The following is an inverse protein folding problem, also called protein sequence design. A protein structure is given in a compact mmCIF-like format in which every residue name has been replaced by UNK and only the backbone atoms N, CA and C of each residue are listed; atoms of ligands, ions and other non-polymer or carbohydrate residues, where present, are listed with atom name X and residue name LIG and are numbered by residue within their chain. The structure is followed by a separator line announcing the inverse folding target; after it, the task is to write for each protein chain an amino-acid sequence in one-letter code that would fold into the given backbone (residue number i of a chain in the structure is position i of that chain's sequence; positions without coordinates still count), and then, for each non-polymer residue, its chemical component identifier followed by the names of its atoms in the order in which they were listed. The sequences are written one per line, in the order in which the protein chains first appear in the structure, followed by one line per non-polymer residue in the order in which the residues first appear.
data_IF_038322915494
#
_entry.id   IF_038322915494
#
_cell.length_a   1.000
_cell.length_b   1.000
_cell.length_c   1.000
_cell.angle_alpha   90.00
_cell.angle_beta   90.00
_cell.angle_gamma   90.00
#
_symmetry.space_group_name_H-M   'P 1'
#
loop_
_entity.id
_entity.type
_entity.pdbx_description
1 polymer ?
#
# COMPACT_ATOMS: atom_id res chain seq x y z
N UNK A 1 13.83 14.46 -35.85
CA UNK A 1 13.30 13.04 -36.26
C UNK A 1 13.15 11.92 -35.53
N UNK A 2 14.37 11.91 -34.59
CA UNK A 2 14.37 10.88 -33.25
C UNK A 2 13.41 11.29 -32.21
N UNK A 3 13.31 12.75 -32.19
CA UNK A 3 12.54 13.30 -30.98
C UNK A 3 11.10 13.09 -31.00
N UNK A 4 10.28 13.63 -32.59
CA UNK A 4 8.87 13.81 -32.90
C UNK A 4 8.28 12.17 -32.79
N UNK A 5 8.83 11.37 -33.32
CA UNK A 5 8.63 9.86 -33.19
C UNK A 5 8.63 8.97 -31.91
N UNK A 6 9.33 9.60 -30.80
CA UNK A 6 9.50 9.52 -29.21
C UNK A 6 8.55 10.62 -29.09
N UNK A 7 8.19 11.65 -29.00
CA UNK A 7 6.58 12.19 -28.22
C UNK A 7 5.69 11.58 -28.50
N UNK A 8 5.11 11.52 -30.41
CA UNK A 8 4.54 10.63 -30.88
C UNK A 8 3.52 9.20 -30.19
N UNK A 9 4.92 7.89 -30.21
CA UNK A 9 4.92 6.91 -29.39
C UNK A 9 4.98 7.11 -28.07
N UNK A 10 4.88 7.90 -26.96
CA UNK A 10 5.16 8.75 -26.03
C UNK A 10 3.49 9.36 -26.03
N UNK A 11 3.05 9.97 -26.50
CA UNK A 11 1.74 10.94 -26.74
C UNK A 11 0.14 9.42 -26.66
N UNK A 12 0.62 9.06 -27.52
CA UNK A 12 -0.06 7.59 -28.43
C UNK A 12 -0.12 6.89 -27.12
N UNK A 13 0.74 6.11 -26.40
CA UNK A 13 1.49 5.22 -25.52
C UNK A 13 1.28 5.79 -23.72
N UNK A 14 0.79 6.78 -23.48
CA UNK A 14 0.68 7.19 -22.23
C UNK A 14 0.12 5.85 -21.48
N UNK A 15 0.70 5.62 -20.47
CA UNK A 15 0.54 4.43 -19.35
C UNK A 15 0.39 5.24 -18.48
N UNK A 16 -1.08 4.77 -18.00
CA UNK A 16 -1.55 5.67 -16.99
C UNK A 16 -0.79 5.30 -15.28
N UNK A 17 -1.10 5.47 -14.39
CA UNK A 17 -0.71 5.27 -13.10
C UNK A 17 -1.31 5.78 -12.14
N UNK A 18 -1.42 5.10 -10.98
CA UNK A 18 -2.10 5.40 -9.64
C UNK A 18 -1.27 5.61 -8.53
N UNK A 19 -0.72 6.86 -7.83
CA UNK A 19 0.12 6.94 -6.68
C UNK A 19 -0.45 7.30 -5.26
N UNK A 20 -0.38 6.66 -4.41
CA UNK A 20 -1.52 7.09 -3.11
C UNK A 20 -0.54 7.55 -2.17
N UNK A 21 -0.60 8.95 -1.40
CA UNK A 21 0.07 9.42 -0.71
C UNK A 21 -0.81 9.39 0.13
N UNK A 22 -0.87 8.56 2.19
CA UNK A 22 -1.12 8.29 2.79
C UNK A 22 0.18 9.46 4.69
N UNK A 23 -0.84 9.18 5.73
CA UNK A 23 -0.17 10.02 6.59
C UNK A 23 -0.95 10.44 7.47
N UNK A 24 -0.31 10.56 9.12
CA UNK A 24 -1.23 11.86 9.56
C UNK A 24 -1.33 12.80 9.62
N UNK A 25 -2.07 13.66 10.45
CA UNK A 25 -2.06 15.01 10.03
C UNK A 25 -0.57 15.70 10.01
N UNK A 26 -0.43 16.82 9.21
CA UNK A 26 1.16 17.36 8.87
C UNK A 26 2.08 16.81 8.44
N UNK A 27 1.89 15.72 7.64
CA UNK A 27 2.66 15.00 7.34
C UNK A 27 3.73 15.25 6.17
N UNK A 28 2.79 16.27 5.54
CA UNK A 28 3.02 16.39 4.24
C UNK A 28 2.05 15.96 3.03
N UNK A 29 1.92 15.02 2.88
CA UNK A 29 0.88 14.29 1.86
C UNK A 29 0.18 14.73 0.55
N UNK A 30 -0.70 15.94 1.29
CA UNK A 30 -1.50 17.04 0.40
C UNK A 30 -0.11 17.96 -0.39
N UNK A 31 1.05 18.29 0.23
CA UNK A 31 2.12 19.02 -0.22
C UNK A 31 2.60 17.72 -1.35
N UNK A 32 3.07 16.47 -1.11
CA UNK A 32 3.66 16.04 -2.49
C UNK A 32 2.51 15.79 -3.50
N UNK A 33 0.94 15.60 -3.27
CA UNK A 33 -0.22 15.63 -3.98
C UNK A 33 0.30 17.07 -4.84
N UNK A 34 0.07 18.19 -4.17
CA UNK A 34 1.00 19.42 -5.14
C UNK A 34 1.51 19.33 -6.16
N UNK A 35 2.81 18.96 -5.40
CA UNK A 35 3.92 18.71 -6.49
C UNK A 35 4.38 18.23 -7.54
N UNK A 36 3.24 17.17 -7.22
CA UNK A 36 3.24 16.27 -8.53
C UNK A 36 2.62 16.66 -9.69
N UNK A 37 1.10 17.48 -9.13
CA UNK A 37 0.19 18.38 -9.83
C UNK A 37 1.23 19.32 -10.51
N UNK A 38 1.66 20.26 -9.26
CA UNK A 38 2.89 21.46 -10.28
C UNK A 38 4.23 20.82 -11.04
N UNK A 39 4.37 20.04 -11.12
CA UNK A 39 5.12 18.86 -12.13
C UNK A 39 4.94 18.57 -13.18
N UNK A 40 3.69 18.23 -13.32
CA UNK A 40 3.22 17.70 -14.63
C UNK A 40 2.60 19.74 -15.47
N UNK A 41 2.13 20.34 -14.83
CA UNK A 41 1.94 21.42 -15.18
C UNK A 41 3.17 22.47 -15.79
N UNK A 42 4.34 22.39 -15.19
CA UNK A 42 5.58 22.47 -16.02
C UNK A 42 5.48 21.99 -16.70
N UNK A 43 5.09 20.51 -17.07
CA UNK A 43 5.62 20.07 -18.57
C UNK A 43 4.03 19.96 -19.50
N UNK A 44 3.37 21.02 -19.36
CA UNK A 44 2.31 21.65 -20.22
C UNK A 44 0.90 20.15 -20.27
N UNK A 45 1.09 19.39 -19.26
CA UNK A 45 0.08 18.20 -19.02
C UNK A 45 -0.99 19.37 -18.86
N UNK A 46 -2.07 18.30 -19.03
CA UNK A 46 -3.37 19.33 -18.33
C UNK A 46 -3.77 18.30 -17.52
N UNK A 47 -3.90 19.31 -16.02
CA UNK A 47 -4.36 18.87 -14.81
C UNK A 47 -5.49 19.08 -14.43
N UNK A 48 -6.20 18.32 -13.04
CA UNK A 48 -7.44 18.60 -12.95
C UNK A 48 -7.71 17.94 -11.62
N UNK A 49 -7.66 18.57 -10.75
CA UNK A 49 -7.67 18.79 -9.30
C UNK A 49 -9.58 18.32 -8.93
N UNK A 50 -9.79 17.48 -8.50
CA UNK A 50 -11.11 16.52 -8.29
C UNK A 50 -11.67 16.98 -6.49
N UNK A 51 -12.29 17.62 -6.37
CA UNK A 51 -12.55 18.06 -4.25
C UNK A 51 -14.15 18.55 -4.60
N UNK A 52 -15.08 17.90 -3.03
CA UNK A 52 -15.99 18.04 -2.99
C UNK A 52 -17.14 17.32 -2.98
N UNK A 53 -17.17 16.19 -3.19
CA UNK A 53 -18.29 15.25 -3.83
C UNK A 53 -17.83 14.02 -2.80
N UNK A 54 -18.58 12.95 -1.96
CA UNK A 54 -18.87 12.15 -1.78
C UNK A 54 -18.97 10.82 -1.94
N UNK A 55 -19.61 11.14 -3.71
CA UNK A 55 -20.18 9.91 -4.82
C UNK A 55 -19.14 9.79 -6.03
N UNK A 56 -18.18 8.99 -5.70
CA UNK A 56 -17.42 7.87 -6.74
C UNK A 56 -18.29 8.61 -7.89
N UNK A 57 -19.15 8.12 -8.42
CA UNK A 57 -19.42 8.16 -9.87
C UNK A 57 -19.79 9.35 -9.79
N UNK A 58 -20.27 10.38 -9.26
CA UNK A 58 -19.95 12.03 -9.74
C UNK A 58 -18.56 12.14 -10.05
N UNK A 59 -17.35 11.83 -9.77
CA UNK A 59 -16.19 12.09 -10.12
C UNK A 59 -15.78 11.58 -11.44
N UNK A 60 -16.57 10.75 -12.29
CA UNK A 60 -16.49 10.60 -14.00
C UNK A 60 -17.04 11.43 -14.63
N UNK A 61 -18.29 11.75 -13.92
CA UNK A 61 -19.15 13.37 -14.67
C UNK A 61 -18.57 14.51 -14.61
N UNK A 62 -17.48 14.53 -13.98
CA UNK A 62 -16.36 15.91 -13.75
C UNK A 62 -15.01 15.65 -14.49
N UNK A 63 -14.69 15.00 -14.43
CA UNK A 63 -13.69 14.73 -15.75
C UNK A 63 -13.66 15.42 -16.65
N UNK A 64 -12.47 16.11 -16.87
CA UNK A 64 -12.19 16.63 -17.92
C UNK A 64 -11.74 15.55 -18.49
N UNK A 65 -12.33 15.12 -19.97
CA UNK A 65 -12.04 14.57 -21.08
C UNK A 65 -10.30 14.51 -21.30
N UNK A 66 -9.45 15.51 -21.82
CA UNK A 66 -8.32 15.97 -21.96
C UNK A 66 -6.99 15.73 -20.61
N UNK A 67 -8.06 15.92 -19.50
CA UNK A 67 -6.95 15.54 -17.85
C UNK A 67 -6.46 14.15 -18.45
N UNK A 68 -4.81 14.82 -18.17
CA UNK A 68 -3.58 13.65 -18.33
C UNK A 68 -3.14 13.38 -17.04
N UNK A 69 -3.58 14.00 -15.71
CA UNK A 69 -3.72 13.98 -14.71
C UNK A 69 -4.37 14.28 -14.19
N UNK A 70 -5.21 13.52 -13.34
CA UNK A 70 -5.88 13.97 -11.65
C UNK A 70 -5.48 13.59 -10.69
N UNK A 71 -5.76 14.70 -9.58
CA UNK A 71 -5.54 14.30 -8.27
C UNK A 71 -6.68 14.54 -7.44
N UNK A 72 -6.30 14.11 -6.54
CA UNK A 72 -7.82 13.48 -5.31
C UNK A 72 -7.20 14.02 -3.90
N UNK A 73 -7.46 15.14 -3.47
CA UNK A 73 -7.33 15.36 -1.80
C UNK A 73 -8.51 14.91 -1.08
N UNK A 74 -7.94 14.90 0.21
CA UNK A 74 -9.22 14.52 1.91
C UNK A 74 -9.82 12.94 1.10
N UNK A 75 -9.17 11.85 0.06
CA UNK A 75 -9.69 11.19 -0.52
C UNK A 75 -10.27 9.55 0.57
N UNK A 76 -10.43 10.24 1.92
CA UNK A 76 -11.18 9.73 3.57
C UNK A 76 -12.40 9.85 3.04
N UNK A 77 -12.94 10.91 2.76
CA UNK A 77 -13.77 11.73 3.08
C UNK A 77 -14.98 10.32 1.46
N UNK A 78 -14.74 9.73 0.74
CA UNK A 78 -15.39 8.85 -0.21
C UNK A 78 -15.82 7.44 0.26
N UNK A 79 -16.31 6.89 -0.59
CA UNK A 79 -16.57 5.23 -0.26
C UNK A 79 -15.52 4.10 -1.06
N UNK A 80 -15.73 3.07 -1.03
CA UNK A 80 -14.36 2.08 -1.28
C UNK A 80 -14.81 2.10 -2.76
N UNK A 81 -15.92 2.31 -3.14
CA UNK A 81 -16.04 2.45 -5.01
C UNK A 81 -15.16 3.71 -5.23
N UNK A 82 -14.88 4.32 -4.92
CA UNK A 82 -13.19 5.08 -5.43
C UNK A 82 -12.20 4.16 -5.69
N UNK A 83 -11.83 3.25 -5.23
CA UNK A 83 -10.83 2.03 -5.88
C UNK A 83 -10.95 1.93 -7.05
N UNK A 84 -12.25 1.40 -7.54
CA UNK A 84 -12.69 0.91 -8.67
C UNK A 84 -12.35 2.21 -9.66
N UNK A 85 -13.19 3.17 -9.38
CA UNK A 85 -12.69 4.08 -9.93
C UNK A 85 -11.53 5.25 -10.55
N UNK A 86 -10.66 4.85 -9.51
CA UNK A 86 -9.48 5.33 -10.17
C UNK A 86 -8.28 4.31 -10.89
N UNK A 87 -8.97 2.65 -10.52
CA UNK A 87 -8.03 1.58 -10.90
C UNK A 87 -8.82 2.19 -12.65
N UNK A 88 -9.60 2.61 -13.07
CA UNK A 88 -9.84 2.30 -14.55
C UNK A 88 -10.05 3.20 -14.79
N UNK A 89 -9.74 4.91 -14.12
CA UNK A 89 -9.28 5.98 -14.72
C UNK A 89 -7.75 6.02 -15.00
N UNK A 90 -6.82 4.92 -14.46
CA UNK A 90 -5.46 4.90 -14.44
C UNK A 90 -5.03 3.38 -15.31
N UNK A 91 -6.04 2.35 -15.52
CA UNK A 91 -6.11 1.55 -16.02
C UNK A 91 -6.86 1.57 -17.90
N UNK A 92 -7.98 2.13 -18.33
CA UNK A 92 -8.69 2.06 -19.12
C UNK A 92 -8.69 3.43 -20.06
N UNK A 93 -8.53 4.48 -19.18
CA UNK A 93 -8.06 5.48 -19.34
C UNK A 93 -6.75 6.39 -19.66
N UNK A 94 -6.50 5.36 -18.95
CA UNK A 94 -4.91 5.92 -18.87
C UNK A 94 -4.12 7.45 -18.37
N UNK A 95 -4.88 7.62 -17.95
CA UNK A 95 -5.16 8.88 -16.69
C UNK A 95 -4.15 9.00 -15.84
N UNK A 96 -2.94 9.67 -15.39
CA UNK A 96 -1.85 9.56 -13.76
C UNK A 96 -3.12 9.83 -12.92
N UNK A 97 -2.97 9.49 -11.89
CA UNK A 97 -4.06 9.52 -10.71
C UNK A 97 -3.40 9.58 -9.40
N UNK A 98 -3.27 10.94 -9.01
CA UNK A 98 -2.80 11.01 -7.95
C UNK A 98 -3.72 11.03 -6.50
N UNK A 99 -3.55 10.51 -5.66
CA UNK A 99 -4.71 10.46 -4.09
C UNK A 99 -4.02 10.74 -2.72
N UNK A 100 -4.37 11.27 -2.05
CA UNK A 100 -3.89 11.93 -1.03
C UNK A 100 -4.96 12.01 -0.12
N UNK A 101 -4.61 11.26 1.18
CA UNK A 101 -5.85 11.48 2.85
C UNK A 101 -5.30 10.62 3.79
N UNK A 102 -5.88 10.47 4.83
CA UNK A 102 -5.76 9.75 5.94
C UNK A 102 -6.17 8.28 6.08
N UNK A 103 -5.35 7.29 6.22
CA UNK A 103 -5.49 5.99 6.37
C UNK A 103 -6.17 5.75 7.67
N UNK A 104 -5.82 6.71 9.05
CA UNK A 104 -6.02 6.24 9.79
C UNK A 104 -6.55 7.71 10.02
N UNK A 105 -8.17 7.60 10.90
CA UNK A 105 -8.91 8.85 11.49
C UNK A 105 -8.11 8.77 13.06
N UNK A 106 -8.45 10.41 13.47
CA UNK A 106 -7.99 10.60 15.06
C UNK A 106 -8.35 9.34 15.58
N UNK A 107 -9.32 8.87 16.39
CA UNK A 107 -9.86 8.04 16.28
C UNK A 107 -8.99 6.41 16.68
N UNK A 108 -8.22 6.22 15.45
CA UNK A 108 -7.20 5.31 15.10
C UNK A 108 -7.72 3.90 14.46
N UNK A 109 -9.19 4.26 13.67
CA UNK A 109 -9.77 3.88 13.03
C UNK A 109 -9.73 3.70 11.16
N UNK A 110 -9.60 3.09 10.68
CA UNK A 110 -8.91 2.75 9.22
C UNK A 110 -9.68 4.01 8.83
N UNK A 111 -10.05 5.21 7.94
CA UNK A 111 -10.81 5.49 7.41
C UNK A 111 -10.63 6.16 5.46
N UNK A 112 -12.10 5.26 5.41
CA UNK A 112 -12.83 5.51 3.98
C UNK A 112 -11.64 4.38 2.95
N UNK A 113 -11.23 4.54 1.85
CA UNK A 113 -10.61 4.16 1.06
C UNK A 113 -9.57 3.45 0.67
N UNK A 114 -8.80 4.12 1.86
CA UNK A 114 -7.20 4.42 1.96
C UNK A 114 -6.49 3.42 1.93
N UNK A 115 -7.10 2.52 3.07
CA UNK A 115 -6.18 1.28 3.35
C UNK A 115 -6.40 0.29 1.60
N UNK A 116 -7.28 0.49 1.27
CA UNK A 116 -7.73 -0.51 0.15
C UNK A 116 -6.99 -0.15 -1.23
N UNK A 117 -6.70 1.83 -1.60
CA UNK A 117 -6.05 2.50 -1.87
C UNK A 117 -4.46 2.60 -2.12
N UNK A 118 -3.97 2.31 -0.80
CA UNK A 118 -2.15 1.96 -0.23
C UNK A 118 -2.07 0.35 -1.50
N UNK A 119 -2.87 -0.55 -1.20
CA UNK A 119 -2.40 -1.67 -1.75
C UNK A 119 -2.90 -1.57 -3.46
N UNK A 120 -3.82 -1.22 -3.57
CA UNK A 120 -4.32 -0.96 -4.97
C UNK A 120 -3.30 -0.43 -5.87
N UNK A 121 -2.71 0.70 -4.94
CA UNK A 121 -2.09 1.84 -6.28
C UNK A 121 -0.61 1.05 -6.61
N UNK A 122 -0.01 1.32 -8.03
CA UNK A 122 1.36 1.30 -8.31
C UNK A 122 2.41 1.26 -7.66
N UNK A 123 2.11 2.85 -6.77
CA UNK A 123 2.89 3.28 -5.90
C UNK A 123 2.16 3.74 -4.62
N UNK A 124 3.01 3.35 -3.02
CA UNK A 124 1.71 4.13 -1.99
C UNK A 124 3.22 4.19 -1.16
N UNK A 125 3.13 5.46 -0.46
CA UNK A 125 4.16 6.36 0.39
C UNK A 125 2.81 6.82 1.38
N UNK A 126 3.24 5.91 2.39
CA UNK A 126 2.70 6.30 4.17
C UNK A 126 4.27 7.27 4.52
N UNK A 127 3.26 8.79 4.58
CA UNK A 127 4.50 9.51 5.33
C UNK A 127 4.26 9.77 6.50
N UNK A 128 5.52 9.76 7.44
CA UNK A 128 5.13 10.63 8.70
C UNK A 128 5.51 12.24 8.79
N UNK A 129 5.32 12.20 9.85
CA UNK A 129 5.66 13.81 10.34
C UNK A 129 6.88 14.36 11.05
N UNK A 130 8.13 12.93 10.78
CA UNK A 130 9.09 12.72 11.31
C UNK A 130 8.99 12.60 12.84
N UNK A 131 8.69 13.48 13.81
CA UNK A 131 8.97 13.22 15.34
C UNK A 131 7.76 13.47 15.87
N UNK A 132 7.11 12.51 17.01
CA UNK A 132 5.88 13.15 17.76
C UNK A 132 6.09 14.52 18.51
N UNK A 133 4.48 14.80 18.38
CA UNK A 133 4.31 16.25 19.04
C UNK A 133 4.54 16.21 20.18
N UNK A 134 4.28 14.88 20.81
CA UNK A 134 4.42 15.13 22.44
C UNK A 134 5.82 15.58 22.73
N UNK A 135 5.70 16.63 23.89
CA UNK A 135 6.97 17.35 24.34
C UNK A 135 7.94 16.33 25.16
N UNK A 136 9.12 15.93 24.51
CA UNK A 136 10.06 15.02 25.15
C UNK A 136 10.53 13.67 23.90
N UNK A 137 8.99 13.34 23.66
CA UNK A 137 9.30 11.90 22.52
C UNK A 137 9.70 12.32 21.56
N UNK A 138 10.31 11.09 21.27
CA UNK A 138 11.66 11.17 20.05
C UNK A 138 10.89 10.05 18.74
N UNK A 139 10.05 9.37 18.93
CA UNK A 139 9.43 8.32 18.53
C UNK A 139 8.60 9.34 17.24
N UNK A 140 8.85 8.11 16.21
CA UNK A 140 7.91 8.14 14.72
C UNK A 140 6.81 8.90 14.92
N UNK A 141 6.36 9.56 14.39
CA UNK A 141 4.87 10.02 14.62
C UNK A 141 4.31 9.82 13.30
N UNK A 142 3.72 8.82 13.62
CA UNK A 142 2.54 7.56 13.03
C UNK A 142 1.02 7.71 13.06
N UNK A 143 0.55 8.48 14.11
CA UNK A 143 -1.22 8.93 14.28
C UNK A 143 -1.17 10.26 14.30
N UNK A 144 -2.83 10.47 14.36
CA UNK A 144 -3.66 11.82 14.87
C UNK A 144 -3.97 12.10 15.62
N UNK A 145 -3.68 12.46 16.48
CA UNK A 145 -3.87 12.83 18.22
C UNK A 145 -4.68 14.06 18.11
N UNK A 146 -6.03 14.24 18.59
CA UNK A 146 -7.03 15.00 18.75
C UNK A 146 -6.37 15.32 20.13
N UNK A 147 -6.48 16.97 20.39
CA UNK A 147 -6.50 17.86 21.65
C UNK A 147 -7.46 18.42 21.85
N UNK A 148 -8.08 18.55 23.27
CA UNK A 148 -8.89 19.04 23.96
C UNK A 148 -8.85 20.73 23.80
N UNK A 149 -9.21 21.76 23.49
CA UNK A 149 -9.40 23.45 23.74
C UNK A 149 -9.34 23.66 24.91
N UNK A 150 -7.78 24.30 25.37
CA UNK A 150 -7.38 24.20 26.59
C UNK A 150 -7.51 26.38 26.54
N UNK A 151 -7.99 26.54 27.70
CA UNK A 151 -7.44 28.06 27.81
C UNK A 151 -7.72 29.42 26.60
N UNK A 152 -9.26 28.96 25.80
CA UNK A 152 -9.49 30.09 24.83
C UNK A 152 -9.13 29.60 23.14
N UNK A 153 -8.10 28.10 23.45
CA UNK A 153 -7.12 27.80 22.47
C UNK A 153 -8.41 27.01 21.48
N UNK A 154 -8.03 27.00 19.96
CA UNK A 154 -9.55 26.25 19.41
C UNK A 154 -8.40 24.58 19.36
N UNK A 155 -9.61 23.61 18.96
CA UNK A 155 -9.31 22.12 18.93
C UNK A 155 -8.24 21.89 17.63
N UNK A 156 -7.34 20.96 18.38
CA UNK A 156 -6.05 20.73 17.35
C UNK A 156 -5.78 19.31 17.11
N UNK A 157 -5.10 19.23 16.19
CA UNK A 157 -4.75 17.52 15.42
C UNK A 157 -3.80 17.84 15.95
N UNK A 158 -2.76 16.85 15.95
CA UNK A 158 -1.21 17.10 16.22
C UNK A 158 -0.70 15.33 15.45
N UNK A 159 0.18 15.13 14.83
CA UNK A 159 1.26 14.12 14.76
C UNK A 159 1.45 13.38 16.17
N UNK A 160 1.46 12.54 16.60
CA UNK A 160 2.03 11.14 17.84
C UNK A 160 2.18 9.99 17.14
N UNK A 161 3.38 9.52 17.91
CA UNK A 161 3.72 8.01 17.72
C UNK A 161 2.43 6.85 18.15
N UNK A 162 2.31 6.12 17.75
CA UNK A 162 1.62 4.99 18.25
C UNK A 162 1.68 5.01 19.89
N UNK A 163 2.41 4.71 20.62
CA UNK A 163 2.95 5.16 22.07
C UNK A 163 1.83 6.20 22.90
N UNK A 164 1.96 7.74 22.04
CA UNK A 164 1.28 8.62 22.16
C UNK A 164 -0.19 8.77 21.90
N UNK A 165 -0.94 8.01 21.53
CA UNK A 165 -1.93 8.50 20.50
C UNK A 165 -3.30 7.32 21.30
N UNK A 166 -4.24 8.52 21.87
CA UNK A 166 -5.14 7.61 22.42
C UNK A 166 -6.50 7.75 21.71
N UNK A 167 -7.46 6.84 21.24
CA UNK A 167 -8.79 7.45 20.98
C UNK A 167 -9.59 8.52 21.01
N UNK A 168 -9.48 8.88 22.89
CA UNK A 168 -10.18 9.67 22.90
C UNK A 168 -9.33 11.22 22.85
N UNK A 169 -9.68 12.15 23.11
CA UNK A 169 -9.15 13.80 23.47
C UNK A 169 -8.69 13.64 24.51
N UNK A 170 -7.68 14.93 24.55
CA UNK A 170 -6.63 15.01 25.70
C UNK A 170 -6.08 16.32 25.72
N UNK A 171 -5.73 16.41 27.40
CA UNK A 171 -5.34 17.85 27.29
C UNK A 171 -3.67 17.83 26.67
N UNK A 172 -3.01 18.81 26.27
CA UNK A 172 -1.84 19.10 25.76
C UNK A 172 -1.47 19.11 27.04
N UNK A 173 -0.58 17.78 27.56
CA UNK A 173 0.26 17.60 29.13
C UNK A 173 1.48 17.46 28.69
N UNK A 174 2.29 18.67 29.48
CA UNK A 174 4.03 17.63 29.30
C UNK A 174 4.06 16.83 30.00
N UNK A 175 4.76 15.85 29.34
CA UNK A 175 5.00 14.19 30.11
C UNK A 175 6.59 14.33 30.68
N UNK A 176 6.57 14.18 32.28
CA UNK A 176 7.62 13.93 32.85
C UNK A 176 8.82 13.02 32.58
N UNK A 177 8.08 11.96 32.11
CA UNK A 177 8.82 10.96 31.68
C UNK A 177 9.64 10.43 30.03
N UNK A 178 10.72 11.35 30.36
CA UNK A 178 11.54 11.23 29.30
C UNK A 178 11.42 9.36 28.88
N UNK A 179 10.89 9.32 28.07
CA UNK A 179 11.44 7.52 27.73
C UNK A 179 12.43 7.41 26.66
N UNK A 180 13.43 6.80 27.35
CA UNK A 180 15.00 6.35 26.83
C UNK A 180 14.77 5.34 25.91
N UNK A 181 13.61 4.47 26.12
CA UNK A 181 13.22 3.50 25.30
C UNK A 181 12.42 3.61 23.57
N UNK A 182 12.74 2.74 22.52
CA UNK A 182 12.21 3.46 21.63
C UNK A 182 10.80 2.56 21.76
N UNK A 183 9.59 3.10 21.48
CA UNK A 183 8.16 2.73 21.33
C UNK A 183 8.34 1.23 19.99
N UNK A 184 7.66 0.35 20.51
CA UNK A 184 7.40 -0.62 19.17
C UNK A 184 6.90 -0.36 18.09
N UNK A 185 6.82 -0.80 17.12
CA UNK A 185 6.63 -0.29 15.66
C UNK A 185 6.21 -1.38 14.77
N UNK A 186 5.39 -1.31 13.64
CA UNK A 186 5.01 -1.72 12.96
C UNK A 186 5.43 -1.66 11.25
N UNK A 187 5.93 -2.18 10.63
CA UNK A 187 6.63 -2.28 9.70
C UNK A 187 5.82 -3.30 8.32
N UNK A 188 5.35 -2.54 7.44
CA UNK A 188 4.67 -3.37 6.61
C UNK A 188 5.76 -3.24 4.83
N UNK A 189 5.88 -4.84 4.65
CA UNK A 189 6.44 -4.92 3.07
C UNK A 189 5.78 -5.23 2.10
N UNK A 190 5.36 -4.45 1.32
CA UNK A 190 3.84 -5.12 0.56
C UNK A 190 4.64 -4.98 -0.89
N UNK A 191 3.95 -5.64 -2.15
CA UNK A 191 3.86 -5.74 -3.45
C UNK A 191 3.80 -7.02 -4.45
N UNK A 192 3.71 -7.22 -5.12
CA UNK A 192 3.87 -8.09 -6.33
C UNK A 192 4.46 -9.26 -5.88
N UNK A 193 4.28 -10.38 -6.89
CA UNK A 193 4.98 -11.53 -7.20
C UNK A 193 6.26 -10.96 -7.17
N UNK A 194 7.44 -11.63 -6.75
CA UNK A 194 8.82 -11.55 -7.39
C UNK A 194 9.41 -9.87 -7.62
N UNK A 195 8.62 -9.14 -6.48
CA UNK A 195 9.00 -7.55 -5.92
C UNK A 195 10.41 -7.71 -5.08
N UNK A 196 10.88 -9.12 -4.65
CA UNK A 196 11.50 -9.17 -2.89
C UNK A 196 11.32 -9.10 -1.98
N UNK A 197 9.56 -8.96 -1.32
CA UNK A 197 9.85 -9.01 -0.55
C UNK A 197 10.09 -9.65 0.72
N UNK A 198 10.44 -10.74 0.34
CA UNK A 198 10.96 -11.92 1.49
C UNK A 198 12.37 -11.71 1.84
N UNK A 199 12.97 -11.00 0.76
CA UNK A 199 14.56 -10.69 0.50
C UNK A 199 14.62 -9.00 1.71
N UNK A 200 13.56 -8.39 1.61
CA UNK A 200 13.80 -7.15 2.35
C UNK A 200 13.61 -7.55 4.01
N UNK A 201 12.62 -7.97 4.06
CA UNK A 201 12.09 -8.73 5.29
C UNK A 201 13.85 -9.77 6.42
N UNK A 202 13.86 -10.75 5.08
CA UNK A 202 15.43 -10.99 5.75
C UNK A 202 16.05 -10.27 6.09
N UNK A 203 16.41 -9.26 4.92
CA UNK A 203 17.78 -8.18 5.18
C UNK A 203 17.38 -7.10 6.52
N UNK A 204 16.15 -6.88 7.16
CA UNK A 204 15.68 -6.29 7.77
C UNK A 204 15.98 -6.93 9.53
N UNK A 205 15.40 -8.49 9.23
CA UNK A 205 15.78 -9.84 10.76
C UNK A 205 17.35 -9.57 10.22
N UNK A 206 17.92 -9.71 9.62
CA UNK A 206 19.12 -10.07 9.44
C UNK A 206 20.30 -8.68 10.30
N UNK A 207 19.50 -7.60 9.78
CA UNK A 207 19.76 -6.06 10.69
C UNK A 207 19.84 -6.32 11.98
N UNK A 208 18.38 -6.89 12.41
CA UNK A 208 17.98 -6.61 13.58
C UNK A 208 18.94 -7.33 14.86
N UNK A 209 19.37 -9.15 14.19
CA UNK A 209 20.20 -9.76 14.39
C UNK A 209 21.47 -9.15 14.94
N UNK A 210 21.93 -8.82 13.74
CA UNK A 210 23.39 -8.08 13.90
C UNK A 210 23.20 -7.00 14.92
N UNK A 211 22.56 -6.16 15.35
CA UNK A 211 22.51 -5.19 16.49
C UNK A 211 21.89 -6.09 17.76
N UNK A 212 21.94 -7.42 17.96
CA UNK A 212 21.89 -8.08 19.05
C UNK A 212 20.74 -8.63 19.70
N UNK A 213 19.60 -7.82 18.61
CA UNK A 213 18.20 -8.07 19.36
C UNK A 213 17.55 -9.45 18.78
N UNK A 214 16.75 -9.77 19.97
CA UNK A 214 16.20 -11.56 20.03
C UNK A 214 15.22 -11.23 18.76
N UNK A 215 15.36 -12.62 17.79
CA UNK A 215 14.33 -12.38 16.79
C UNK A 215 13.38 -13.79 16.59
N UNK A 216 12.20 -13.82 16.39
CA UNK A 216 11.22 -15.14 15.54
C UNK A 216 10.91 -14.51 14.57
N UNK A 217 11.18 -15.27 13.22
CA UNK A 217 10.27 -15.30 12.15
C UNK A 217 9.33 -15.99 11.94
N UNK A 218 7.71 -15.79 11.43
CA UNK A 218 6.99 -17.28 11.21
C UNK A 218 5.86 -17.06 9.89
N UNK A 219 5.93 -18.10 9.03
CA UNK A 219 4.83 -18.13 7.73
C UNK A 219 3.94 -18.62 8.46
N UNK A 220 2.79 -18.45 7.44
CA UNK A 220 1.83 -19.67 7.67
C UNK A 220 2.16 -21.14 6.96
N UNK A 221 1.67 -22.09 7.85
CA UNK A 221 2.05 -23.49 7.18
C UNK A 221 0.56 -23.54 5.76
N UNK A 222 1.27 -23.81 4.65
CA UNK A 222 0.01 -24.31 3.79
C UNK A 222 0.38 -25.17 3.27
N UNK A 223 -0.57 -26.31 4.02
CA UNK A 223 -0.68 -27.61 3.92
C UNK A 223 0.33 -28.98 3.57
N UNK A 224 0.54 -29.23 4.02
CA UNK A 224 1.87 -30.66 3.79
C UNK A 224 1.74 -31.66 2.26
N UNK A 225 0.47 -31.25 2.18
CA UNK A 225 0.32 -31.76 0.60
C UNK A 225 0.63 -31.36 -0.10
N UNK A 226 1.03 -30.23 0.21
CA UNK A 226 1.64 -29.22 -1.45
C UNK A 226 2.47 -29.00 -1.07
N UNK A 227 3.53 -29.09 -0.50
CA UNK A 227 5.11 -29.56 -0.10
C UNK A 227 5.93 -30.03 -1.21
N UNK A 228 5.21 -31.50 -1.71
CA UNK A 228 5.87 -32.11 -2.46
C UNK A 228 6.11 -31.68 -3.89
N UNK A 229 5.58 -30.66 -4.85
CA UNK A 229 5.73 -30.12 -5.58
C UNK A 229 6.79 -28.20 -5.60
N UNK A 230 6.51 -27.76 -4.44
CA UNK A 230 7.09 -26.66 -4.48
C UNK A 230 8.55 -26.60 -3.84
N UNK A 231 9.68 -27.79 -4.11
CA UNK A 231 11.16 -27.28 -4.09
C UNK A 231 11.75 -26.38 -5.08
N UNK A 232 11.25 -25.11 -5.48
CA UNK A 232 12.14 -24.35 -5.12
C UNK A 232 11.77 -22.93 -5.16
N UNK A 233 12.21 -22.78 -3.81
CA UNK A 233 11.85 -21.07 -3.60
C UNK A 233 13.12 -20.90 -4.32
N UNK A 234 13.15 -19.72 -5.31
CA UNK A 234 13.47 -19.38 -6.23
C UNK A 234 15.29 -18.51 -6.20
N UNK A 235 15.41 -18.56 -4.91
CA UNK A 235 16.86 -17.67 -4.49
C UNK A 235 17.03 -18.46 -3.18
N UNK A 236 18.17 -19.23 -2.69
CA UNK A 236 18.54 -19.45 -1.83
C UNK A 236 19.04 -18.84 -0.76
N UNK A 237 18.42 -17.95 -0.07
CA UNK A 237 18.50 -16.91 1.27
C UNK A 237 17.37 -17.61 1.98
N UNK A 238 17.72 -18.69 2.78
CA UNK A 238 16.82 -19.50 3.64
C UNK A 238 17.16 -18.77 5.14
N UNK A 239 16.18 -17.73 5.69
CA UNK A 239 16.21 -17.28 7.10
C UNK A 239 15.11 -18.37 7.78
N UNK A 240 15.50 -18.80 9.13
CA UNK A 240 14.43 -19.95 9.57
C UNK A 240 13.58 -19.57 10.23
N UNK A 241 12.47 -19.83 9.20
CA UNK A 241 10.63 -19.36 10.00
C UNK A 241 10.01 -20.04 10.06
N UNK A 242 9.32 -20.21 11.47
CA UNK A 242 8.47 -21.00 12.39
C UNK A 242 7.65 -20.95 11.12
N UNK A 243 6.82 -22.55 10.71
CA UNK A 243 5.22 -22.24 9.96
C UNK A 243 4.17 -22.85 11.35
N UNK A 244 3.18 -21.46 10.72
CA UNK A 244 2.59 -22.10 11.80
C UNK A 244 1.08 -21.58 11.32
N UNK A 245 -0.35 -23.08 11.58
CA UNK A 245 -1.40 -23.07 11.33
C UNK A 245 -1.93 -21.87 11.05
N UNK A 246 -2.27 -20.86 11.90
CA UNK A 246 -2.88 -19.69 12.61
C UNK A 246 -2.05 -18.93 13.21
N UNK A 247 -3.10 -17.84 13.57
CA UNK A 247 -2.17 -17.02 14.41
C UNK A 247 -1.95 -17.34 15.92
N UNK A 248 -3.16 -18.38 16.39
CA UNK A 248 -3.06 -18.83 17.81
C UNK A 248 -1.71 -19.70 18.07
N UNK A 249 -1.95 -20.51 17.11
CA UNK A 249 -0.16 -21.44 17.39
C UNK A 249 1.13 -20.10 16.87
N UNK A 250 0.29 -19.29 15.86
CA UNK A 250 1.57 -18.34 16.37
C UNK A 250 1.77 -17.49 17.64
N UNK A 251 0.64 -16.87 18.28
CA UNK A 251 0.99 -16.63 19.45
C UNK A 251 1.82 -17.43 20.73
N UNK A 252 1.67 -18.87 20.80
CA UNK A 252 2.16 -19.86 21.87
C UNK A 252 3.32 -19.54 21.08
N UNK A 253 3.48 -20.28 19.95
CA UNK A 253 4.93 -20.13 20.04
C UNK A 253 6.25 -18.68 19.67
N UNK A 254 5.11 -17.60 19.82
CA UNK A 254 6.38 -16.74 20.32
C UNK A 254 6.44 -16.04 22.18
N UNK A 255 7.96 -16.38 22.14
CA UNK A 255 9.07 -16.40 23.38
C UNK A 255 8.54 -15.02 23.48
N UNK A 256 8.34 -14.73 24.80
CA UNK A 256 8.14 -13.32 25.53
C UNK A 256 9.50 -12.54 25.19
N UNK A 257 10.70 -12.87 25.73
CA UNK A 257 11.79 -12.41 25.31
C UNK A 257 12.16 -12.14 23.67
N UNK A 258 10.96 -12.13 22.80
CA UNK A 258 11.69 -11.75 21.22
C UNK A 258 10.75 -10.45 21.02
N UNK A 259 12.37 -9.72 20.71
CA UNK A 259 12.33 -8.06 20.23
C UNK A 259 11.71 -7.41 18.98
N UNK A 260 12.13 -8.27 17.71
CA UNK A 260 12.06 -8.05 16.59
C UNK A 260 10.71 -9.24 15.77
N UNK A 261 9.98 -9.24 15.74
CA UNK A 261 8.88 -10.61 15.02
C UNK A 261 9.03 -9.99 13.53
N UNK A 262 9.14 -11.46 12.68
CA UNK A 262 9.16 -11.27 11.35
C UNK A 262 7.68 -11.93 10.94
N UNK A 263 7.17 -11.69 10.67
CA UNK A 263 5.65 -12.71 9.64
C UNK A 263 5.67 -12.33 8.20
N UNK A 264 6.40 -13.72 7.40
CA UNK A 264 6.09 -13.49 5.82
C UNK A 264 4.68 -14.22 5.22
N UNK A 265 4.37 -13.80 3.74
CA UNK A 265 3.14 -14.25 3.07
C UNK A 265 2.15 -13.91 4.17
N UNK A 266 2.16 -12.75 4.92
CA UNK A 266 0.57 -12.51 5.45
C UNK A 266 -0.59 -12.35 4.73
N UNK A 267 -0.93 -12.29 3.75
CA UNK A 267 -2.32 -12.64 2.75
C UNK A 267 -2.64 -13.81 3.55
N UNK A 268 -2.28 -14.66 3.58
CA UNK A 268 -2.66 -15.96 3.53
C UNK A 268 -3.16 -15.92 5.31
N UNK A 269 -2.89 -15.42 6.14
CA UNK A 269 -3.45 -15.34 7.40
C UNK A 269 -5.32 -15.07 7.76
N UNK A 270 -5.85 -14.68 8.23
CA UNK A 270 -7.02 -14.09 9.28
C UNK A 270 -6.69 -12.88 9.10
N UNK A 271 -8.08 -12.46 9.73
CA UNK A 271 -7.88 -10.79 9.81
C UNK A 271 -7.22 -10.66 11.35
N UNK A 272 -7.46 -11.87 12.26
CA UNK A 272 -6.85 -11.71 13.92
C UNK A 272 -5.66 -11.47 13.83
N UNK A 273 -4.95 -11.57 12.75
CA UNK A 273 -3.30 -11.16 12.36
C UNK A 273 -3.23 -9.72 12.76
N UNK A 274 -3.52 -9.00 12.71
CA UNK A 274 -4.07 -7.58 12.38
C UNK A 274 -3.93 -7.16 14.04
N UNK A 275 -4.64 -7.64 14.87
CA UNK A 275 -4.68 -7.59 16.25
C UNK A 275 -3.70 -7.87 16.96
N UNK A 276 -3.07 -8.98 16.32
CA UNK A 276 -1.75 -9.62 17.06
C UNK A 276 -0.96 -8.59 16.63
N UNK A 277 -0.52 -8.02 15.28
CA UNK A 277 0.93 -7.20 15.32
C UNK A 277 1.23 -5.92 15.96
N UNK A 278 -0.40 -5.12 15.65
CA UNK A 278 -0.88 -4.06 16.77
C UNK A 278 -0.38 -4.35 18.15
N UNK A 279 -0.65 -4.98 18.49
CA UNK A 279 -0.89 -5.25 20.56
C UNK A 279 0.98 -5.64 20.90
N UNK A 280 1.44 -6.16 19.85
CA UNK A 280 2.84 -6.48 20.09
C UNK A 280 3.76 -5.22 19.54
N UNK A 281 3.28 -4.29 19.11
CA UNK A 281 3.97 -3.18 18.61
C UNK A 281 3.57 -2.11 19.96
N UNK A 282 2.24 -2.52 20.52
CA UNK A 282 2.08 -1.56 21.72
C UNK A 282 2.70 -2.24 22.64
N UNK A 283 2.96 -3.21 22.85
CA UNK A 283 4.08 -4.00 24.55
C UNK A 283 5.37 -3.68 23.95
N UNK A 284 5.70 -2.91 22.90
CA UNK A 284 7.55 -2.48 22.53
C UNK A 284 8.17 -3.06 21.53
N UNK A 285 7.40 -4.54 21.10
CA UNK A 285 8.08 -4.98 20.06
C UNK A 285 7.98 -4.34 18.68
N UNK A 286 9.29 -4.75 17.56
CA UNK A 286 8.88 -3.93 16.67
C UNK A 286 8.66 -5.22 15.17
N UNK A 287 7.74 -5.17 14.81
CA UNK A 287 6.71 -6.30 14.10
C UNK A 287 7.57 -5.97 12.06
N UNK A 288 7.46 -7.21 11.88
CA UNK A 288 7.83 -6.80 10.02
C UNK A 288 7.23 -7.50 9.50
N UNK A 289 6.28 -7.23 9.16
CA UNK A 289 5.31 -8.08 8.22
C UNK A 289 5.48 -7.82 6.50
N UNK A 290 5.40 -9.02 5.89
CA UNK A 290 5.62 -8.72 4.37
C UNK A 290 4.62 -9.62 3.92
N UNK A 291 3.98 -9.16 2.43
CA UNK A 291 2.48 -9.91 2.26
C UNK A 291 2.32 -9.87 0.47
N UNK A 292 1.52 -10.24 -0.26
CA UNK A 292 1.05 -9.97 -1.28
C UNK A 292 0.46 -8.45 -1.02
N UNK A 293 0.06 -7.76 -1.43
CA UNK A 293 -0.73 -6.54 -1.34
C UNK A 293 -2.23 -6.94 -2.66
N UNK A 294 -1.90 -7.61 -3.47
CA UNK A 294 -2.72 -8.16 -4.36
C UNK A 294 -2.46 -9.50 -5.02
N UNK A 295 -4.18 -9.40 -4.75
CA UNK A 295 -4.45 -11.00 -5.85
C UNK A 295 -3.90 -10.67 -7.27
N UNK A 296 -4.29 -11.89 -7.80
CA UNK A 296 -3.71 -12.22 -9.48
C UNK A 296 -5.27 -11.13 -9.89
N UNK A 297 -6.76 -11.02 -9.66
CA UNK A 297 -7.26 -10.29 -10.02
C UNK A 297 -7.25 -8.92 -9.84
N UNK A 298 -6.45 -8.58 -8.79
CA UNK A 298 -5.88 -7.01 -8.60
C UNK A 298 -6.82 -6.66 -7.69
N UNK A 299 -7.21 -7.26 -6.44
CA UNK A 299 -7.89 -7.17 -5.96
C UNK A 299 -7.10 -6.75 -4.33
N UNK A 300 -7.17 -6.28 -3.47
CA UNK A 300 -6.60 -6.55 -2.12
C UNK A 300 -6.73 -7.84 -1.37
N UNK A 301 -5.47 -8.21 -0.83
CA UNK A 301 -5.54 -9.32 -0.81
C UNK A 301 -5.52 -9.62 0.75
N UNK A 302 -6.70 -10.11 1.53
CA UNK A 302 -6.46 -10.79 2.95
C UNK A 302 -7.02 -9.12 3.67
N UNK A 303 -5.73 -9.64 4.99
CA UNK A 303 -5.80 -8.52 5.68
C UNK A 303 -4.79 -7.72 5.74
N UNK A 304 -3.91 -7.52 4.83
CA UNK A 304 -3.01 -6.48 3.84
C UNK A 304 -3.69 -5.04 3.66
N UNK A 305 -4.58 -4.34 3.29
CA UNK A 305 -5.11 -3.32 3.43
C UNK A 305 -5.44 -2.49 5.04
N UNK A 306 -5.62 -3.26 6.13
CA UNK A 306 -5.52 -2.98 7.04
C UNK A 306 -4.19 -2.62 7.63
N UNK A 307 -3.38 -3.91 7.57
CA UNK A 307 -1.85 -3.68 7.74
C UNK A 307 -1.67 -2.59 7.62
N UNK A 308 -1.85 -2.46 5.77
CA UNK A 308 -1.37 -1.21 5.60
C UNK A 308 -1.57 -0.01 6.52
N UNK A 309 -3.02 0.39 6.35
CA UNK A 309 -3.87 1.46 7.54
C UNK A 309 -3.16 0.91 8.83
N UNK A 310 -2.42 0.18 9.99
CA UNK A 310 -2.17 0.21 10.98
C UNK A 310 -0.69 0.23 11.16
N UNK A 311 0.45 -0.09 9.54
CA UNK A 311 1.76 0.26 9.47
C UNK A 311 2.65 1.56 10.25
N UNK A 312 3.59 1.81 10.86
CA UNK A 312 4.16 3.29 10.81
C UNK A 312 4.95 3.31 10.34
N UNK A 313 4.88 1.99 9.42
CA UNK A 313 5.71 1.94 8.13
C UNK A 313 5.57 1.56 7.10
N UNK A 314 5.18 1.99 6.32
CA UNK A 314 4.97 0.97 4.43
C UNK A 314 5.98 1.43 2.88
N UNK A 315 6.53 -0.06 2.79
CA UNK A 315 7.91 -0.19 1.69
C UNK A 315 6.67 -1.07 0.85
N UNK A 316 6.04 -0.14 0.24
CA UNK A 316 5.43 -0.95 -1.53
C UNK A 316 6.84 -1.36 -2.22
N UNK A 317 7.51 -2.43 -2.73
CA UNK A 317 7.94 -3.21 -3.58
C UNK A 317 7.34 -3.59 -4.93
N UNK A 318 8.22 -2.80 -6.16
CA UNK A 318 8.17 -3.17 -7.15
C UNK A 318 8.77 -4.35 -7.97
N UNK A 319 8.14 -5.01 -8.65
CA UNK A 319 8.91 -5.68 -9.30
C UNK A 319 9.66 -5.31 -11.12
N UNK A 320 10.07 -6.18 -12.00
CA UNK A 320 10.09 -5.56 -13.27
C UNK A 320 9.07 -6.53 -14.20
N UNK A 321 8.14 -6.02 -15.06
CA UNK A 321 7.28 -6.41 -16.02
C UNK A 321 8.13 -7.63 -16.68
N UNK A 322 7.52 -8.41 -16.66
CA UNK A 322 7.80 -10.17 -17.64
C UNK A 322 7.34 -9.84 -18.67
N UNK A 323 6.56 -9.17 -18.69
CA UNK A 323 5.65 -9.15 -20.22
C UNK A 323 6.51 -8.81 -21.08
N UNK A 324 6.50 -9.80 -22.62
CA UNK A 324 7.40 -9.66 -23.79
C UNK A 324 7.41 -7.97 -24.17
N UNK A 325 8.52 -7.01 -24.12
CA UNK A 325 9.10 -6.01 -25.11
C UNK A 325 8.21 -4.71 -24.15
N UNK A 326 7.65 -5.05 -22.73
CA UNK A 326 7.72 -4.20 -21.80
C UNK A 326 8.95 -3.36 -21.41
N UNK A 327 9.74 -3.83 -20.50
CA UNK A 327 10.98 -3.63 -19.91
C UNK A 327 10.68 -2.30 -18.80
N UNK A 328 9.44 -2.07 -18.01
CA UNK A 328 8.75 -1.34 -17.26
C UNK A 328 9.46 -1.83 -15.80
N UNK A 329 9.84 -1.12 -15.04
CA UNK A 329 10.31 -1.64 -13.71
C UNK A 329 9.68 -1.13 -12.20
N UNK A 330 8.26 -1.16 -13.02
CA UNK A 330 6.77 -0.55 -11.99
C UNK A 330 6.10 -1.81 -12.37
N UNK A 331 6.23 -2.98 -12.14
CA UNK A 331 5.38 -3.87 -11.66
C UNK A 331 4.44 -4.15 -10.94
N UNK A 332 3.08 -3.62 -10.91
CA UNK A 332 2.48 -3.69 -9.19
C UNK A 332 1.16 -4.66 -9.12
N UNK A 333 1.33 -5.90 -10.51
CA UNK A 333 0.23 -6.87 -10.73
C UNK A 333 0.80 -8.39 -10.34
N UNK A 334 0.38 -9.12 -10.07
CA UNK A 334 0.57 -10.43 -10.54
C UNK A 334 -0.20 -11.17 -11.29
N UNK A 335 0.27 -11.47 -12.29
CA UNK A 335 -0.35 -12.42 -13.23
C UNK A 335 0.02 -13.63 -13.09
N UNK A 336 -1.39 -14.09 -13.18
CA UNK A 336 -1.44 -15.77 -13.16
C UNK A 336 -1.72 -16.15 -14.43
N UNK A 337 -0.86 -17.20 -14.78
CA UNK A 337 -1.30 -17.91 -16.57
C UNK A 337 -1.65 -19.63 -16.35
N UNK A 338 -2.28 -19.75 -16.86
CA UNK A 338 -3.00 -21.17 -17.04
C UNK A 338 -2.62 -21.92 -18.83
N UNK A 339 -1.63 -22.34 -18.40
CA UNK A 339 -1.06 -22.88 -20.29
C UNK A 339 -0.78 -21.71 -20.89
N UNK A 340 -0.24 -20.71 -20.35
CA UNK A 340 1.04 -19.44 -21.18
C UNK A 340 -0.71 -18.64 -21.38
N UNK A 341 -1.89 -18.75 -20.61
CA UNK A 341 -2.88 -17.98 -21.26
C UNK A 341 -3.45 -17.55 -19.78
N UNK A 342 -3.72 -16.17 -19.57
CA UNK A 342 -4.03 -15.44 -18.16
C UNK A 342 -5.44 -16.11 -17.66
N UNK A 343 -5.44 -16.26 -16.59
CA UNK A 343 -5.95 -17.25 -15.68
C UNK A 343 -7.51 -16.40 -15.71
N UNK A 344 -8.39 -17.13 -16.30
CA UNK A 344 -9.81 -16.53 -16.13
C UNK A 344 -10.07 -15.61 -14.52
N UNK A 345 -11.53 -15.47 -14.12
CA UNK A 345 -11.94 -14.88 -13.20
C UNK A 345 -12.11 -15.56 -12.14
N UNK A 346 -12.89 -16.34 -12.46
CA UNK A 346 -13.34 -17.63 -11.71
C UNK A 346 -12.26 -18.64 -11.55
N UNK A 347 -10.74 -19.01 -11.70
CA UNK A 347 -10.07 -19.58 -11.90
C UNK A 347 -9.92 -19.53 -9.62
N UNK A 348 -9.65 -20.07 -9.30
CA UNK A 348 -9.16 -20.81 -7.44
C UNK A 348 -8.19 -19.89 -7.11
N UNK A 349 -8.22 -18.78 -6.25
CA UNK A 349 -8.01 -17.49 -5.42
C UNK A 349 -6.53 -17.85 -5.83
N UNK A 350 -5.95 -18.95 -4.82
CA UNK A 350 -4.56 -19.41 -4.36
C UNK A 350 -4.18 -20.79 -4.71
N UNK A 351 -3.30 -20.82 -5.71
CA UNK A 351 -2.55 -22.00 -6.01
C UNK A 351 -1.15 -22.01 -6.36
N UNK A 352 -0.34 -22.94 -5.53
CA UNK A 352 0.59 -22.81 -5.15
C UNK A 352 1.69 -23.07 -6.49
N UNK A 353 2.08 -22.33 -7.01
CA UNK A 353 3.13 -21.91 -8.35
C UNK A 353 4.18 -20.96 -8.31
N UNK A 354 5.31 -21.39 -9.12
CA UNK A 354 6.53 -20.72 -9.33
C UNK A 354 6.31 -19.70 -10.35
N UNK A 355 7.37 -19.42 -10.80
CA UNK A 355 7.38 -18.59 -12.21
C UNK A 355 6.79 -18.92 -13.59
N UNK A 356 6.49 -20.72 -13.56
CA UNK A 356 5.89 -21.66 -14.42
C UNK A 356 4.36 -21.19 -14.21
N UNK A 357 3.42 -20.47 -13.44
CA UNK A 357 2.09 -20.22 -12.96
C UNK A 357 2.10 -18.54 -12.97
N UNK A 358 3.21 -17.74 -12.36
CA UNK A 358 2.95 -16.48 -12.18
C UNK A 358 4.31 -15.75 -12.47
N UNK A 359 3.91 -14.27 -13.55
CA UNK A 359 4.35 -13.57 -13.30
C UNK A 359 4.10 -12.25 -13.18
N UNK A 360 5.34 -11.36 -12.90
CA UNK A 360 5.25 -10.27 -12.42
C UNK A 360 4.71 -8.95 -13.63
N UNK A 361 3.99 -8.54 -13.45
CA UNK A 361 3.60 -7.12 -14.77
C UNK A 361 2.67 -6.25 -14.14
N UNK A 362 3.34 -5.31 -15.23
CA UNK A 362 2.83 -3.65 -14.53
C UNK A 362 1.14 -3.52 -14.69
N UNK A 363 0.26 -2.55 -14.33
CA UNK A 363 -1.06 -2.50 -14.50
C UNK A 363 -1.63 -2.35 -15.62
N UNK A 364 -0.73 -2.07 -17.29
CA UNK A 364 -0.90 -2.27 -18.42
C UNK A 364 -1.19 -3.54 -19.16
N UNK A 365 -0.04 -4.12 -18.80
CA UNK A 365 0.05 -5.55 -19.28
C UNK A 365 -0.92 -6.86 -18.13
N UNK A 366 -0.82 -6.59 -17.07
CA UNK A 366 -2.21 -7.66 -16.33
C UNK A 366 -3.21 -7.69 -16.65
N UNK A 367 -3.53 -8.71 -16.81
CA UNK A 367 -5.32 -9.18 -17.80
C UNK A 367 -5.60 -10.33 -16.78
N UNK A 368 -7.29 -10.36 -16.82
CA UNK A 368 -7.67 -11.27 -15.83
C UNK A 368 -8.67 -11.92 -17.48
N UNK A 369 -8.36 -12.93 -17.85
CA UNK A 369 -9.15 -14.20 -18.68
C UNK A 369 -8.58 -13.56 -20.49
N UNK A 370 -9.13 -14.19 -21.48
CA UNK A 370 -8.45 -14.03 -22.61
C UNK A 370 -9.00 -12.86 -23.52
N UNK A 371 -9.99 -11.85 -23.12
CA UNK A 371 -10.81 -10.68 -23.24
C UNK A 371 -9.92 -9.72 -23.86
N UNK A 372 -10.14 -9.37 -24.64
CA UNK A 372 -9.23 -7.98 -25.27
C UNK A 372 -9.60 -7.06 -23.95
N UNK A 373 -8.64 -6.05 -24.00
CA UNK A 373 -9.21 -4.58 -23.29
C UNK A 373 -9.83 -4.46 -24.35
N UNK A 374 -11.02 -3.53 -23.69
CA UNK A 374 -11.53 -2.55 -24.64
C UNK A 374 -10.21 -1.81 -24.76
N UNK A 375 -10.43 -1.18 -26.37
CA UNK A 375 -9.49 0.11 -26.61
C UNK A 375 -9.89 1.81 -25.80
N UNK A 376 -8.87 1.77 -26.15
CA UNK A 376 -8.80 3.50 -25.74
C UNK A 376 -10.19 4.14 -26.33
N UNK A 377 -11.27 4.20 -25.59
CA UNK A 377 -12.57 4.97 -25.96
C UNK A 377 -11.94 6.61 -26.06
N UNK A 378 -11.75 6.89 -27.23
CA UNK A 378 -11.51 8.60 -27.72
C UNK A 378 -12.60 9.19 -27.06
N UNK A 379 -13.25 10.03 -26.35
CA UNK A 379 -14.24 11.09 -26.12
C UNK A 379 -14.36 11.70 -27.58
N UNK A 380 -15.57 11.58 -27.77
CA UNK A 380 -16.27 11.64 -28.99
C UNK A 380 -16.73 13.24 -28.46
N UNK A 381 -16.01 13.97 -29.17
CA UNK A 381 -17.05 15.68 -29.58
C UNK A 381 -17.70 15.32 -30.11
N UNK A 382 -19.18 15.41 -29.12
CA UNK A 382 -20.38 15.41 -29.88
C UNK A 382 -20.37 17.07 -29.99
N UNK A 383 -20.00 17.19 -31.43
CA UNK A 383 -20.06 18.28 -32.44
C UNK A 383 -21.42 18.90 -32.98
N UNK A 384 -22.02 19.64 -31.68
CA UNK A 384 -23.11 20.20 -31.50
C UNK A 384 -23.32 21.27 -32.93
N UNK A 385 -23.70 20.52 -33.87
CA UNK A 385 -24.19 21.24 -35.65
C UNK A 385 -25.61 21.72 -35.17
N UNK A 386 -25.48 23.16 -34.96
CA UNK A 386 -26.52 24.03 -35.42
C UNK A 386 -27.44 23.87 -36.66
#
# INVERSE_FOLDING_TARGET
MINERYREDRERRRLGSLSAFSGPTHSGKTKKLEAEAERAQRQGRRSQRLHGLADANQLLAQLDPAAELVTIDDAQRYDDRLVEVLNDLATIHRVDVVVAGWELDYTGQPAGPLPQLMCSADFALKLDDGVCAQPGCRNLASRTQRFHPTNGTPERFLPVCRRHHTPEARAVSFQEVWFDEPSGSLDLISGCMFSGKTQELIRRLDQARYAGSTIQAFKPALDDRYALEAVASHREVRFPAIAVPDVEALQHQLRDDTRVVGIDEAQFFGGEIVSLVEGLADRGRHVIVAGLDLDFLARPFGPMPLLAAYADRLTKLQASCQYPGCGSRQASRTQRLIDGEPAPADSPLVVIGGAATYEARCRHHHRIGVHARPEPVAFVEESAEL
#
